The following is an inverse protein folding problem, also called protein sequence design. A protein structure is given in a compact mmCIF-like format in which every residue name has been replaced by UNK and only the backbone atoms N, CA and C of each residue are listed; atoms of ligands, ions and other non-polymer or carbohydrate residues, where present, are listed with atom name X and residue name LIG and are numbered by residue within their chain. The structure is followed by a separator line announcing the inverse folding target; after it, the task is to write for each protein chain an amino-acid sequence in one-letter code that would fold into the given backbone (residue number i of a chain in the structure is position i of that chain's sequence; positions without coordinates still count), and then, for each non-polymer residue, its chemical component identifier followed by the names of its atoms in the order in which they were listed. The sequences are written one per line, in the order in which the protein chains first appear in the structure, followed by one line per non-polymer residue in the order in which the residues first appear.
data_IF_531710701421
#
_entry.id   IF_531710701421
#
_cell.length_a   1.000
_cell.length_b   1.000
_cell.length_c   1.000
_cell.angle_alpha   90.00
_cell.angle_beta   90.00
_cell.angle_gamma   90.00
#
_symmetry.space_group_name_H-M   'P 1'
#
loop_
_entity.id
_entity.type
_entity.pdbx_description
1 polymer ?
#
# COMPACT_ATOMS: atom_id res chain seq x y z
N UNK A 1 16.89 1.01 9.74
CA UNK A 1 17.61 1.75 8.75
C UNK A 1 17.70 1.31 6.87
N UNK A 2 16.57 0.88 6.45
CA UNK A 2 16.27 0.38 5.31
C UNK A 2 14.83 1.09 5.22
N UNK A 3 14.05 1.14 6.28
CA UNK A 3 12.45 1.29 6.26
C UNK A 3 11.60 0.08 6.22
N UNK A 4 10.26 0.20 5.89
CA UNK A 4 9.63 -1.45 5.87
C UNK A 4 9.28 -1.11 4.51
N UNK A 5 9.39 -2.58 4.69
CA UNK A 5 9.57 -3.62 3.06
C UNK A 5 7.94 -3.10 2.43
N UNK A 6 6.91 -3.68 3.38
CA UNK A 6 5.23 -3.56 3.13
C UNK A 6 5.14 -2.08 4.33
N UNK A 7 4.32 -1.62 3.39
CA UNK A 7 2.92 -0.41 4.40
C UNK A 7 1.95 -0.73 4.46
N UNK A 8 0.89 -1.14 5.31
CA UNK A 8 -0.53 -1.04 4.80
C UNK A 8 -0.44 0.33 4.89
N UNK A 9 -1.43 0.60 4.22
CA UNK A 9 -2.37 2.47 4.54
C UNK A 9 -3.64 2.00 4.40
N UNK A 10 -4.45 2.08 6.00
CA UNK A 10 -5.79 1.90 5.78
C UNK A 10 -6.46 3.28 6.18
N UNK A 11 -5.58 4.48 6.15
CA UNK A 11 -5.89 5.50 6.62
C UNK A 11 -6.59 6.92 6.15
N UNK A 12 -5.21 6.64 4.83
CA UNK A 12 -5.34 7.92 3.64
C UNK A 12 -4.55 9.51 4.44
N UNK A 13 -5.59 10.22 3.10
CA UNK A 13 -5.15 11.65 3.81
C UNK A 13 -3.55 12.19 3.86
N UNK A 14 -3.52 12.64 4.93
CA UNK A 14 -2.22 13.27 5.57
C UNK A 14 -1.20 12.54 5.63
N UNK A 15 -1.54 11.28 6.18
CA UNK A 15 -0.78 10.29 6.87
C UNK A 15 -0.21 9.41 5.63
N UNK A 16 -0.45 9.45 4.77
CA UNK A 16 0.27 8.60 3.70
C UNK A 16 1.53 9.15 3.11
N UNK A 17 1.48 10.19 2.81
CA UNK A 17 2.86 10.87 2.15
C UNK A 17 4.44 10.37 3.52
N UNK A 18 4.20 10.65 4.44
CA UNK A 18 5.02 10.12 5.85
C UNK A 18 5.06 8.88 5.91
N UNK A 19 3.98 7.75 5.55
CA UNK A 19 4.41 6.26 5.51
C UNK A 19 5.22 5.90 4.34
N UNK A 20 4.88 6.64 2.91
CA UNK A 20 5.36 6.33 1.98
C UNK A 20 6.89 6.84 1.44
N UNK A 21 7.41 7.52 2.67
CA UNK A 21 8.47 7.98 3.31
C UNK A 21 9.37 7.64 3.50
N UNK A 22 9.01 6.26 4.36
CA UNK A 22 9.20 5.89 5.65
C UNK A 22 9.67 4.04 4.85
N UNK A 23 9.29 3.94 3.27
CA UNK A 23 9.27 2.58 2.87
C UNK A 23 10.78 2.18 2.47
N UNK A 24 11.10 0.63 2.23
CA UNK A 24 12.52 0.82 1.81
C UNK A 24 12.27 0.77 0.39
N UNK A 25 13.95 0.47 -0.20
CA UNK A 25 13.91 0.24 -1.18
C UNK A 25 13.36 -0.72 -2.38
N UNK A 26 12.90 -0.51 -2.84
CA UNK A 26 11.92 -1.67 -3.64
C UNK A 26 11.12 -2.36 -2.92
N UNK A 27 10.36 -1.44 -2.01
CA UNK A 27 9.36 -1.92 -0.81
C UNK A 27 7.98 -1.77 -1.81
N UNK A 28 6.92 -2.28 -0.79
CA UNK A 28 5.52 -1.85 -1.59
C UNK A 28 4.17 -1.13 -0.43
N UNK A 29 4.00 -0.13 -0.89
CA UNK A 29 3.11 0.64 -0.43
C UNK A 29 1.53 0.39 -1.13
N UNK A 30 0.72 -0.39 0.41
CA UNK A 30 -0.86 -0.89 -0.02
C UNK A 30 -1.29 0.05 0.09
N UNK A 31 -2.18 0.35 -0.69
CA UNK A 31 -3.67 1.17 -0.09
C UNK A 31 -4.76 0.91 -0.44
N UNK A 32 -5.60 0.64 1.22
CA UNK A 32 -6.50 -0.08 2.00
C UNK A 32 -7.63 0.55 2.54
N UNK A 33 -7.38 1.35 2.07
CA UNK A 33 -8.57 2.53 2.87
C UNK A 33 -7.98 3.99 2.56
N UNK A 34 -9.34 5.05 2.81
CA UNK A 34 -9.09 6.31 3.13
C UNK A 34 -9.40 7.06 3.93
N UNK A 35 -10.09 7.00 5.40
CA UNK A 35 -11.09 7.49 5.85
C UNK A 35 -10.59 8.98 6.00
N UNK A 36 -9.66 8.92 6.30
CA UNK A 36 -8.33 10.59 6.48
C UNK A 36 -8.83 11.12 4.86
N UNK A 37 -9.24 10.81 3.85
CA UNK A 37 -9.13 11.64 2.74
C UNK A 37 -8.31 11.19 1.68
N UNK A 38 -8.46 11.09 0.45
CA UNK A 38 -7.35 11.08 -0.66
C UNK A 38 -6.42 11.45 -0.47
N UNK A 39 -5.13 10.24 -0.22
CA UNK A 39 -3.65 11.15 -0.51
C UNK A 39 -3.17 11.99 -1.29
N UNK A 40 -2.39 12.53 -1.15
CA UNK A 40 -1.76 13.80 -2.62
C UNK A 40 -0.40 13.43 -2.02
N UNK A 41 0.49 12.33 -3.38
CA UNK A 41 1.65 11.57 -3.08
C UNK A 41 2.07 11.95 -4.22
N UNK A 42 4.10 12.36 -3.36
CA UNK A 42 5.30 12.56 -4.47
C UNK A 42 5.25 11.37 -5.40
N UNK A 43 4.67 11.65 -6.39
CA UNK A 43 5.19 10.16 -7.33
C UNK A 43 6.74 9.84 -7.76
N UNK A 44 7.38 10.63 -7.28
CA UNK A 44 8.98 11.15 -7.73
C UNK A 44 9.05 9.92 -6.82
N UNK A 45 8.79 9.63 -5.54
CA UNK A 45 9.72 8.83 -4.69
C UNK A 45 9.22 6.92 -4.75
N UNK A 46 8.57 6.68 -5.75
CA UNK A 46 8.29 5.27 -6.28
C UNK A 46 9.69 5.18 -7.17
N UNK A 47 9.99 6.42 -8.01
CA UNK A 47 11.36 6.28 -8.83
C UNK A 47 12.75 6.09 -7.96
N UNK A 48 12.53 6.99 -6.88
CA UNK A 48 14.07 6.76 -6.44
C UNK A 48 14.19 6.07 -5.38
N UNK A 49 12.79 5.49 -4.82
CA UNK A 49 13.15 3.89 -4.12
C UNK A 49 12.83 2.94 -4.65
N UNK A 50 12.44 3.15 -5.96
CA UNK A 50 12.07 1.85 -6.76
C UNK A 50 11.25 1.19 -5.91
N UNK A 51 10.21 1.81 -5.68
CA UNK A 51 9.05 1.01 -4.59
C UNK A 51 7.69 0.83 -5.62
N UNK A 52 6.24 0.27 -5.30
CA UNK A 52 5.40 -0.04 -6.12
C UNK A 52 4.16 0.68 -4.87
N UNK A 53 2.98 1.41 -6.00
CA UNK A 53 1.90 1.32 -4.75
C UNK A 53 0.85 0.97 -5.72
N UNK A 54 0.33 0.35 -4.80
CA UNK A 54 -0.88 -0.76 -5.24
C UNK A 54 -2.17 -0.79 -4.69
N UNK A 55 -3.48 -0.58 -5.07
CA UNK A 55 -4.40 -0.24 -4.42
C UNK A 55 -5.16 -2.21 -4.17
N UNK A 56 -5.52 -2.30 -3.13
CA UNK A 56 -6.22 -3.01 -2.79
C UNK A 56 -7.22 -2.68 -2.22
N UNK A 57 -8.61 -3.31 -3.23
CA UNK A 57 -9.87 -3.31 -2.73
C UNK A 57 -10.57 -4.31 -1.96
N UNK A 58 -10.51 -4.43 -0.58
CA UNK A 58 -10.41 -5.29 0.24
C UNK A 58 -11.72 -6.03 0.10
N UNK A 59 -12.94 -5.17 -0.11
CA UNK A 59 -14.46 -5.64 -0.03
C UNK A 59 -14.91 -6.66 -1.13
N UNK A 60 -14.38 -6.21 -2.00
CA UNK A 60 -14.55 -6.51 -3.61
C UNK A 60 -13.86 -7.55 -3.52
N UNK A 61 -12.38 -7.90 -3.25
CA UNK A 61 -12.02 -8.78 -3.02
C UNK A 61 -12.34 -9.91 -2.52
N UNK A 62 -12.92 -9.69 -1.17
CA UNK A 62 -13.24 -10.89 -0.22
C UNK A 62 -15.05 -11.29 -0.78
N UNK A 63 -15.13 -10.19 -1.27
CA UNK A 63 -16.75 -10.81 -1.77
C UNK A 63 -16.73 -11.68 -3.02
N UNK A 64 -15.78 -11.38 -3.89
CA UNK A 64 -15.54 -12.45 -5.05
C UNK A 64 -15.07 -13.41 -5.20
N UNK A 65 -13.64 -13.63 -4.39
CA UNK A 65 -12.58 -14.86 -4.50
C UNK A 65 -12.14 -15.10 -3.32
N UNK A 66 -13.36 -15.12 -1.96
CA UNK A 66 -13.12 -15.17 -0.73
C UNK A 66 -11.77 -15.94 -0.19
N UNK A 67 -11.92 -17.57 -0.58
CA UNK A 67 -10.96 -17.83 -0.08
C UNK A 67 -9.54 -17.81 -1.03
N UNK A 68 -9.39 -18.11 -2.32
CA UNK A 68 -8.26 -17.64 -3.47
C UNK A 68 -7.47 -16.47 -3.24
N UNK A 69 -8.48 -15.67 -3.61
CA UNK A 69 -7.99 -14.24 -3.36
C UNK A 69 -7.00 -13.67 -1.96
N UNK A 70 -7.68 -14.67 -0.77
CA UNK A 70 -6.88 -14.14 0.13
C UNK A 70 -5.88 -14.82 0.56
N UNK A 71 -5.87 -16.35 -0.12
CA UNK A 71 -4.92 -16.54 0.04
C UNK A 71 -3.56 -16.27 -0.64
N UNK A 72 -3.93 -15.43 -1.65
CA UNK A 72 -2.75 -15.07 -2.54
C UNK A 72 -2.49 -13.64 -2.49
N UNK A 73 -3.56 -12.77 -2.13
CA UNK A 73 -2.85 -11.51 -1.21
C UNK A 73 -1.86 -12.01 -0.41
N UNK A 74 -2.03 -12.70 0.79
CA UNK A 74 -1.09 -13.13 1.77
C UNK A 74 -0.24 -14.18 1.32
N UNK A 75 -0.07 -14.84 0.06
CA UNK A 75 1.25 -15.01 -1.25
C UNK A 75 2.35 -14.88 -1.39
N UNK A 76 1.47 -13.86 -2.01
CA UNK A 76 2.29 -12.75 -3.38
C UNK A 76 2.83 -11.46 -2.69
N UNK A 77 2.43 -10.63 -1.17
CA UNK A 77 2.56 -9.73 -0.48
C UNK A 77 3.60 -10.01 0.40
#
# INVERSE_FOLDING_TARGET
PEGANIVYDIVGGQYSEPALRSIAWEGRFLVVGFPAGIAKMPLNLTLLKSCDIAGVFWGAFTAREQRDSFGKLFNEV
#
